data_IF_387283624942
#
_entry.id   IF_387283624942
#
_cell.length_a   1.000
_cell.length_b   1.000
_cell.length_c   1.000
_cell.angle_alpha   90.00
_cell.angle_beta   90.00
_cell.angle_gamma   90.00
#
_symmetry.space_group_name_H-M   'P 1'
#
loop_
_entity.id
_entity.type
_entity.pdbx_description
1 polymer ?
#
# COMPACT_ATOMS: atom_id res chain seq x y z
N UNK A 1 13.43 -20.11 16.35
CA UNK A 1 14.43 -20.98 15.65
C UNK A 1 15.66 -21.81 16.42
N UNK A 2 16.18 -22.69 16.06
CA UNK A 2 16.47 -23.61 17.09
C UNK A 2 18.19 -23.25 17.17
N UNK A 3 18.25 -22.68 15.81
CA UNK A 3 19.90 -22.17 15.34
C UNK A 3 21.01 -21.48 16.38
N UNK A 4 20.03 -20.62 17.07
CA UNK A 4 20.32 -19.36 18.18
C UNK A 4 20.84 -20.20 19.48
N UNK A 5 20.28 -21.09 19.80
CA UNK A 5 19.61 -21.78 20.70
C UNK A 5 20.82 -21.89 22.04
N UNK A 6 21.98 -21.89 21.60
CA UNK A 6 23.44 -21.88 22.30
C UNK A 6 24.14 -20.88 21.71
N UNK A 7 24.08 -20.22 20.92
CA UNK A 7 24.30 -18.67 20.75
C UNK A 7 25.13 -17.80 21.65
N UNK A 8 26.38 -17.50 22.03
CA UNK A 8 26.15 -15.85 22.64
C UNK A 8 27.42 -15.13 21.98
N UNK A 9 26.37 -13.70 21.50
CA UNK A 9 27.30 -12.81 20.86
C UNK A 9 27.92 -11.59 22.01
N UNK A 10 28.83 -11.61 21.70
CA UNK A 10 29.54 -10.81 22.88
C UNK A 10 30.12 -9.37 22.10
N UNK A 11 29.48 -8.61 22.34
CA UNK A 11 29.55 -6.49 21.94
C UNK A 11 30.62 -6.20 22.96
N UNK A 12 31.00 -5.11 22.84
CA UNK A 12 31.72 -4.15 23.26
C UNK A 12 31.32 -3.99 24.98
N UNK A 13 29.70 -3.23 24.66
CA UNK A 13 28.61 -3.34 25.95
C UNK A 13 27.72 -4.08 25.78
N UNK A 14 26.88 -4.63 25.18
CA UNK A 14 26.16 -5.49 24.77
C UNK A 14 26.47 -7.14 24.71
N UNK A 15 25.82 -7.80 25.51
CA UNK A 15 25.89 -9.51 24.96
C UNK A 15 23.98 -9.50 24.26
N UNK A 16 24.19 -10.68 23.67
CA UNK A 16 23.40 -11.12 23.11
C UNK A 16 23.29 -12.75 23.20
N UNK A 17 21.85 -13.16 23.92
CA UNK A 17 21.93 -14.32 24.29
C UNK A 17 20.19 -15.28 24.01
N UNK A 18 20.05 -16.27 23.71
CA UNK A 18 18.60 -16.53 23.38
C UNK A 18 17.58 -16.08 24.27
N UNK A 19 16.75 -15.95 23.22
CA UNK A 19 15.47 -15.58 24.85
C UNK A 19 14.94 -17.12 24.91
N UNK A 20 14.59 -17.05 26.67
CA UNK A 20 15.05 -18.43 27.10
C UNK A 20 13.41 -18.06 27.88
N UNK A 21 12.67 -19.48 28.54
CA UNK A 21 11.68 -19.46 29.37
C UNK A 21 11.84 -18.77 30.78
N UNK A 22 13.26 -18.60 31.17
CA UNK A 22 14.01 -17.62 32.28
C UNK A 22 13.56 -16.08 31.94
N UNK A 23 13.49 -15.62 30.74
CA UNK A 23 13.46 -14.01 31.16
C UNK A 23 11.86 -13.68 30.65
N UNK A 24 10.67 -15.09 30.47
CA UNK A 24 9.69 -14.27 30.08
C UNK A 24 8.66 -13.69 31.36
N UNK A 25 9.03 -14.04 32.33
CA UNK A 25 8.84 -13.12 33.36
C UNK A 25 9.21 -11.53 33.44
N UNK A 26 10.19 -11.24 33.56
CA UNK A 26 10.53 -10.11 32.71
C UNK A 26 10.48 -9.14 32.01
N UNK A 27 10.31 -10.30 31.26
CA UNK A 27 9.85 -9.66 29.14
C UNK A 27 8.66 -9.24 29.56
N UNK A 28 7.50 -10.09 29.76
CA UNK A 28 6.28 -9.84 30.58
C UNK A 28 5.63 -8.63 31.02
N UNK A 29 6.91 -8.01 32.19
CA UNK A 29 6.79 -6.91 32.84
C UNK A 29 7.15 -5.67 31.94
N UNK A 30 7.94 -5.85 31.33
CA UNK A 30 8.17 -4.69 30.05
C UNK A 30 6.91 -4.63 28.61
N UNK A 31 5.90 -5.53 28.65
CA UNK A 31 4.83 -5.63 27.92
C UNK A 31 3.69 -5.39 28.59
N UNK A 32 4.05 -4.78 29.97
CA UNK A 32 2.19 -3.95 30.24
C UNK A 32 2.99 -2.23 30.23
N UNK A 33 3.71 -1.62 29.29
CA UNK A 33 3.84 -0.44 28.88
C UNK A 33 3.72 -0.25 27.90
N UNK A 34 2.18 0.77 27.47
CA UNK A 34 1.82 1.06 26.62
C UNK A 34 2.12 1.72 25.35
N UNK A 35 3.93 2.17 25.98
CA UNK A 35 4.30 3.40 24.84
C UNK A 35 5.27 1.85 24.60
N UNK A 36 5.55 0.59 24.99
CA UNK A 36 6.58 -0.42 23.83
C UNK A 36 5.20 -1.09 22.83
N UNK A 37 4.17 -1.48 24.01
CA UNK A 37 3.33 -2.19 22.86
C UNK A 37 2.94 -1.03 21.28
N UNK A 38 3.32 0.09 22.00
CA UNK A 38 2.84 0.43 20.29
C UNK A 38 3.42 0.53 19.35
N UNK A 39 5.04 1.19 19.92
CA UNK A 39 6.38 1.11 19.05
C UNK A 39 6.83 -0.17 18.59
N UNK A 40 6.58 -1.58 19.61
CA UNK A 40 6.62 -2.53 18.92
C UNK A 40 4.90 -3.54 18.19
N UNK A 41 4.10 -2.81 18.30
CA UNK A 41 2.73 -3.44 17.80
C UNK A 41 2.67 -4.54 18.38
N UNK A 42 2.98 -5.00 19.41
CA UNK A 42 2.46 -6.14 20.25
C UNK A 42 1.09 -6.05 20.86
N UNK A 43 0.23 -7.02 21.52
CA UNK A 43 -0.59 -6.93 21.61
C UNK A 43 -0.71 -7.56 23.50
N UNK A 44 -1.19 -7.36 24.20
CA UNK A 44 -1.67 -7.16 25.55
C UNK A 44 -1.67 -8.74 25.87
N UNK A 45 -1.00 -9.41 26.12
CA UNK A 45 -0.87 -10.87 26.60
C UNK A 45 -1.02 -11.57 28.15
N UNK A 46 -1.67 -12.40 28.13
CA UNK A 46 -1.49 -12.97 29.77
C UNK A 46 0.05 -13.63 30.15
N UNK A 47 0.41 -13.46 31.25
CA UNK A 47 1.62 -14.16 31.22
C UNK A 47 1.69 -15.85 30.70
N UNK A 48 0.75 -16.55 31.28
CA UNK A 48 0.46 -17.68 30.53
C UNK A 48 0.88 -17.93 28.77
N UNK A 49 0.17 -16.99 27.77
CA UNK A 49 0.00 -16.62 26.76
C UNK A 49 1.46 -16.66 26.23
N UNK A 50 2.41 -15.66 27.02
CA UNK A 50 3.83 -15.25 27.08
C UNK A 50 4.42 -16.49 26.96
N UNK A 51 3.97 -17.25 28.22
CA UNK A 51 4.86 -18.46 28.16
C UNK A 51 4.78 -19.27 26.88
N UNK A 52 3.74 -19.57 26.12
CA UNK A 52 3.24 -20.36 25.52
C UNK A 52 4.10 -19.65 24.34
N UNK A 53 4.05 -18.06 23.76
CA UNK A 53 4.31 -17.78 22.74
C UNK A 53 5.73 -17.98 22.42
N UNK A 54 6.76 -18.07 23.96
CA UNK A 54 8.02 -17.65 23.95
C UNK A 54 8.78 -19.22 23.41
N UNK A 55 7.57 -20.40 23.66
CA UNK A 55 7.88 -22.23 23.54
C UNK A 55 7.74 -22.16 21.62
N UNK A 56 6.77 -21.43 21.42
CA UNK A 56 6.34 -20.96 19.97
C UNK A 56 7.55 -20.50 18.91
N UNK A 57 8.02 -19.26 19.62
CA UNK A 57 9.10 -18.79 18.88
C UNK A 57 10.42 -19.16 18.38
N UNK A 58 10.84 -20.27 20.11
CA UNK A 58 11.79 -21.42 20.30
C UNK A 58 11.83 -22.29 18.84
N UNK A 59 10.63 -22.84 18.72
CA UNK A 59 10.50 -23.69 17.61
C UNK A 59 10.77 -23.39 16.45
N UNK A 60 9.99 -21.76 16.19
CA UNK A 60 9.76 -21.49 14.55
C UNK A 60 11.01 -21.19 13.92
N UNK A 61 11.41 -21.78 13.07
CA UNK A 61 12.41 -21.74 11.76
C UNK A 61 12.10 -20.35 10.91
N UNK A 62 11.04 -19.43 11.24
CA UNK A 62 11.34 -18.37 10.50
C UNK A 62 11.65 -17.15 11.32
N UNK A 63 11.63 -17.35 13.09
CA UNK A 63 12.26 -16.40 13.73
C UNK A 63 13.46 -16.63 14.64
N UNK A 64 14.22 -15.72 14.45
CA UNK A 64 15.02 -15.79 15.09
C UNK A 64 15.24 -14.69 16.57
N UNK A 65 15.39 -14.73 17.71
CA UNK A 65 15.42 -13.82 18.77
C UNK A 65 16.63 -14.13 19.95
N UNK A 66 17.14 -12.61 19.80
CA UNK A 66 17.75 -12.51 21.14
C UNK A 66 17.34 -11.52 22.55
N UNK A 67 17.60 -11.89 23.29
CA UNK A 67 17.70 -10.86 24.56
C UNK A 67 18.99 -9.96 24.57
N UNK A 68 19.00 -9.03 24.94
CA UNK A 68 20.09 -8.43 24.65
C UNK A 68 20.17 -7.59 26.60
N UNK A 69 21.65 -8.08 26.49
CA UNK A 69 22.24 -7.96 28.04
C UNK A 69 23.00 -6.72 28.42
N UNK A 70 23.16 -5.79 29.08
CA UNK A 70 23.89 -4.84 29.61
C UNK A 70 24.95 -5.28 29.52
N UNK A 71 26.14 -5.61 29.42
CA UNK A 71 27.28 -6.19 29.83
C UNK A 71 28.30 -6.08 30.84
N UNK A 72 28.07 -4.67 31.12
CA UNK A 72 28.67 -4.13 32.76
C UNK A 72 28.09 -4.93 33.93
N UNK A 73 26.47 -5.04 33.85
CA UNK A 73 25.59 -5.48 34.51
C UNK A 73 25.66 -7.02 34.84
N UNK A 74 26.03 -7.60 33.57
CA UNK A 74 26.41 -9.08 33.57
C UNK A 74 27.35 -9.40 34.22
N UNK A 75 28.18 -8.79 33.82
CA UNK A 75 29.58 -8.89 34.09
C UNK A 75 30.25 -9.06 35.75
N UNK A 76 29.22 -7.97 36.48
CA UNK A 76 29.21 -7.46 38.13
C UNK A 76 28.07 -8.94 38.58
N UNK A 77 27.33 -8.86 38.08
CA UNK A 77 26.16 -9.78 38.90
C UNK A 77 25.93 -11.40 37.82
N UNK A 78 26.13 -11.80 37.27
CA UNK A 78 26.48 -13.20 36.15
C UNK A 78 25.02 -13.46 36.07
N UNK A 79 23.69 -12.90 36.40
CA UNK A 79 22.66 -12.73 36.01
C UNK A 79 22.06 -12.38 34.79
N UNK A 80 21.43 -12.93 33.70
CA UNK A 80 20.92 -12.81 32.46
C UNK A 80 19.25 -11.58 32.65
N UNK A 81 18.86 -12.08 33.82
CA UNK A 81 17.42 -11.25 34.15
C UNK A 81 17.64 -10.01 34.25
N UNK A 82 18.88 -9.74 35.36
CA UNK A 82 18.97 -8.32 36.22
C UNK A 82 19.75 -7.77 34.64
N UNK A 83 20.54 -8.15 33.94
CA UNK A 83 20.88 -7.54 32.94
C UNK A 83 20.89 -7.06 31.79
N UNK A 84 19.60 -7.60 31.36
CA UNK A 84 18.31 -8.06 30.81
C UNK A 84 17.75 -6.39 30.06
N UNK A 85 18.03 -6.19 29.24
CA UNK A 85 17.48 -4.18 29.05
C UNK A 85 16.44 -4.37 27.74
N UNK A 86 16.70 -5.18 26.72
CA UNK A 86 15.73 -5.61 25.71
C UNK A 86 15.96 -6.61 24.89
N UNK A 87 15.75 -6.48 23.38
CA UNK A 87 15.32 -7.60 22.46
C UNK A 87 15.84 -7.19 20.91
N UNK A 88 16.01 -8.22 20.33
CA UNK A 88 16.35 -7.99 18.42
C UNK A 88 15.74 -9.33 17.89
N UNK A 89 15.06 -8.89 16.29
CA UNK A 89 14.44 -10.21 16.22
C UNK A 89 15.01 -10.53 14.97
N UNK A 90 15.03 -11.15 14.00
CA UNK A 90 14.64 -11.77 12.69
C UNK A 90 13.36 -12.41 11.94
N UNK A 91 12.51 -12.03 11.28
CA UNK A 91 12.08 -12.50 10.17
C UNK A 91 11.68 -12.74 9.37
N UNK A 92 11.84 -13.69 8.93
CA UNK A 92 11.64 -14.71 7.44
C UNK A 92 10.12 -14.69 6.59
N UNK A 93 9.65 -13.48 6.87
CA UNK A 93 7.96 -13.97 6.51
C UNK A 93 7.88 -14.20 5.27
N UNK A 94 8.96 -13.91 3.67
CA UNK A 94 8.52 -13.56 2.66
C UNK A 94 9.02 -15.09 2.13
N UNK A 95 8.10 -16.28 1.77
CA UNK A 95 8.34 -17.11 1.25
C UNK A 95 9.17 -17.14 -0.49
N UNK A 96 8.57 -15.93 -1.31
CA UNK A 96 9.74 -15.54 -2.22
C UNK A 96 10.83 -14.82 -2.28
N UNK A 97 11.18 -14.83 -1.04
CA UNK A 97 12.57 -14.40 -0.66
C UNK A 97 13.16 -14.53 0.64
N UNK A 98 13.70 -15.76 0.34
CA UNK A 98 14.37 -16.56 1.68
C UNK A 98 15.15 -15.89 2.21
N UNK A 99 16.31 -14.81 1.29
CA UNK A 99 17.56 -14.14 2.30
C UNK A 99 16.97 -12.78 2.53
N UNK A 100 15.75 -12.40 2.69
CA UNK A 100 15.23 -11.02 3.01
C UNK A 100 14.85 -11.14 4.70
N UNK A 101 15.43 -10.71 5.62
CA UNK A 101 15.48 -10.81 7.23
C UNK A 101 14.69 -9.36 7.26
N UNK A 102 13.03 -9.51 7.99
CA UNK A 102 12.88 -8.61 8.75
C UNK A 102 13.36 -7.99 10.38
N UNK A 103 14.30 -6.74 10.27
CA UNK A 103 15.21 -6.63 11.67
C UNK A 103 13.80 -5.94 12.18
N UNK A 104 14.02 -6.41 13.96
CA UNK A 104 13.39 -5.72 14.96
C UNK A 104 13.83 -5.60 15.80
N UNK A 105 14.13 -4.32 17.38
CA UNK A 105 14.87 -3.57 18.34
C UNK A 105 13.64 -3.24 18.89
N UNK A 106 14.12 -3.64 20.23
CA UNK A 106 13.80 -2.95 21.35
C UNK A 106 14.49 -2.43 22.98
N UNK A 107 14.57 -1.62 23.31
CA UNK A 107 15.07 -1.39 24.27
C UNK A 107 14.64 -1.06 24.98
N UNK A 108 13.57 -1.85 26.10
CA UNK A 108 12.54 -1.66 27.53
C UNK A 108 13.39 -0.83 28.40
N UNK A 109 14.76 -0.87 28.93
CA UNK A 109 15.37 -0.32 29.91
C UNK A 109 15.48 0.77 29.47
N UNK A 110 14.65 2.23 29.95
CA UNK A 110 14.80 3.83 29.43
C UNK A 110 16.56 3.84 30.24
N UNK A 111 16.97 3.82 30.71
CA UNK A 111 18.36 3.97 31.45
C UNK A 111 19.25 3.73 30.15
N UNK A 112 18.92 2.73 29.72
CA UNK A 112 19.87 2.09 28.68
C UNK A 112 19.51 2.42 27.47
N UNK A 113 18.66 3.48 27.08
CA UNK A 113 18.23 4.40 25.58
C UNK A 113 19.35 5.52 25.73
N UNK A 114 19.51 5.80 24.62
CA UNK A 114 20.20 6.87 24.49
C UNK A 114 22.14 6.35 24.48
N UNK A 115 22.24 5.86 25.10
CA UNK A 115 23.76 5.19 25.36
C UNK A 115 24.51 4.19 24.07
N UNK A 116 23.70 4.27 22.68
CA UNK A 116 23.84 3.17 21.49
C UNK A 116 24.13 1.85 21.86
N UNK A 117 22.74 1.01 22.73
CA UNK A 117 23.11 0.29 23.30
C UNK A 117 22.09 -0.99 22.00
N UNK A 118 21.38 0.22 21.42
CA UNK A 118 20.27 -0.74 20.79
C UNK A 118 20.77 -0.55 19.22
N UNK A 119 21.94 0.16 19.03
CA UNK A 119 22.80 0.39 17.83
C UNK A 119 23.47 -0.95 17.49
N UNK A 120 24.75 -0.85 18.56
CA UNK A 120 24.83 -2.30 18.67
C UNK A 120 24.49 -3.20 18.38
N UNK A 121 23.62 -3.79 19.16
CA UNK A 121 22.91 -4.75 19.17
C UNK A 121 22.27 -5.17 18.14
N UNK A 122 21.88 -4.01 17.39
CA UNK A 122 21.46 -4.27 15.46
C UNK A 122 22.65 -4.43 15.15
N UNK A 123 23.70 -4.15 15.00
CA UNK A 123 25.10 -4.75 13.82
C UNK A 123 25.24 -6.07 14.26
N UNK A 124 25.26 -6.56 15.69
CA UNK A 124 25.47 -7.62 15.95
C UNK A 124 24.83 -8.74 15.05
N UNK A 125 23.15 -8.19 15.61
CA UNK A 125 22.13 -9.39 15.46
C UNK A 125 21.91 -9.44 13.27
N UNK A 126 22.55 -8.22 12.81
CA UNK A 126 22.42 -8.59 11.07
C UNK A 126 23.99 -8.46 10.55
N UNK A 127 25.19 -8.93 11.93
CA UNK A 127 26.54 -9.64 11.43
C UNK A 127 26.01 -11.39 11.55
N UNK A 128 25.33 -11.83 12.49
CA UNK A 128 25.51 -12.45 12.77
C UNK A 128 24.00 -14.02 11.78
N UNK A 129 23.39 -12.13 11.27
CA UNK A 129 21.80 -12.76 10.29
C UNK A 129 22.73 -13.06 8.36
N UNK A 130 23.74 -12.10 8.78
CA UNK A 130 24.88 -12.18 7.25
C UNK A 130 25.49 -13.81 7.27
N UNK A 131 26.43 -13.90 8.41
CA UNK A 131 27.34 -14.91 8.67
C UNK A 131 26.58 -16.17 8.85
N UNK A 132 25.74 -16.39 9.33
CA UNK A 132 25.21 -17.74 10.01
C UNK A 132 22.93 -18.06 9.50
N UNK A 133 22.77 -17.08 8.70
CA UNK A 133 21.36 -16.71 8.45
C UNK A 133 20.86 -17.06 7.21
N UNK A 134 22.44 -16.48 6.55
CA UNK A 134 22.69 -15.99 4.77
C UNK A 134 21.69 -15.11 4.37
N UNK A 135 21.81 -14.34 5.52
CA UNK A 135 20.38 -12.68 4.94
C UNK A 135 21.41 -11.91 3.69
N UNK A 136 21.15 -11.83 2.75
CA UNK A 136 21.35 -10.51 2.43
C UNK A 136 20.55 -9.47 1.91
N UNK A 137 19.47 -9.09 2.85
CA UNK A 137 18.65 -7.76 2.72
C UNK A 137 17.86 -7.67 4.11
N UNK A 138 17.94 -6.87 4.57
CA UNK A 138 17.19 -6.11 5.62
C UNK A 138 16.19 -5.03 5.79
N UNK A 139 14.88 -5.54 6.25
CA UNK A 139 14.09 -4.55 6.10
C UNK A 139 13.54 -3.90 7.69
N UNK A 140 13.39 -3.23 7.85
CA UNK A 140 12.87 -2.62 9.24
C UNK A 140 11.76 -1.78 8.86
N UNK A 141 10.40 -2.17 9.79
CA UNK A 141 9.20 -1.68 9.88
C UNK A 141 9.05 -0.86 10.78
N UNK A 142 9.32 0.52 10.79
CA UNK A 142 9.03 1.64 11.96
C UNK A 142 8.14 2.23 11.85
N UNK A 143 7.25 2.73 12.60
CA UNK A 143 6.23 3.84 12.84
C UNK A 143 6.79 5.11 12.52
N UNK A 144 5.57 5.50 11.78
CA UNK A 144 6.14 6.90 11.55
C UNK A 144 6.49 8.34 12.12
N UNK A 145 6.15 8.17 13.28
CA UNK A 145 6.50 8.86 14.65
C UNK A 145 7.29 8.64 15.78
N UNK A 146 8.18 7.27 15.42
CA UNK A 146 9.31 6.86 16.40
C UNK A 146 10.37 7.28 15.56
N UNK A 147 10.95 8.72 15.99
CA UNK A 147 11.94 9.37 15.21
C UNK A 147 13.13 9.07 15.48
N UNK A 148 12.92 8.06 16.81
CA UNK A 148 14.39 7.76 17.35
C UNK A 148 14.98 6.60 16.52
N UNK A 149 13.98 5.71 16.52
CA UNK A 149 14.57 4.19 15.82
C UNK A 149 14.87 5.04 14.20
N UNK A 150 14.26 5.50 13.02
CA UNK A 150 14.07 6.29 12.13
C UNK A 150 15.85 6.43 11.78
N UNK A 151 16.38 7.63 12.94
CA UNK A 151 17.46 8.09 12.58
C UNK A 151 18.65 7.12 13.16
N UNK A 152 18.32 5.94 13.78
CA UNK A 152 19.15 4.77 14.03
C UNK A 152 18.94 4.28 12.19
N UNK A 153 17.93 3.93 12.21
CA UNK A 153 18.08 2.89 10.93
C UNK A 153 18.94 3.73 9.70
N UNK A 154 18.20 5.24 9.59
CA UNK A 154 19.00 6.20 8.27
C UNK A 154 20.74 6.28 8.39
N UNK A 155 21.13 6.27 9.57
CA UNK A 155 22.63 6.43 10.11
C UNK A 155 23.29 4.65 9.65
N UNK A 156 22.67 3.74 9.71
CA UNK A 156 22.84 2.28 9.23
C UNK A 156 22.70 2.33 8.11
N UNK A 157 22.31 3.35 7.06
CA UNK A 157 22.11 3.35 5.66
C UNK A 157 21.29 2.71 5.02
N UNK A 158 20.07 2.41 6.17
CA UNK A 158 18.49 1.98 5.30
C UNK A 158 17.84 2.87 4.51
N UNK A 159 17.40 2.73 3.45
CA UNK A 159 16.66 3.57 2.32
C UNK A 159 14.88 3.47 3.03
N UNK A 160 14.53 4.94 3.39
CA UNK A 160 13.22 4.74 4.12
C UNK A 160 12.43 4.27 2.08
N UNK A 161 11.67 3.65 2.62
CA UNK A 161 10.42 3.28 1.31
C UNK A 161 9.09 3.96 2.00
N UNK A 162 8.29 4.24 1.41
CA UNK A 162 6.84 4.82 1.71
C UNK A 162 5.90 3.95 0.48
N UNK A 163 5.84 3.21 0.29
CA UNK A 163 5.01 2.29 -0.40
C UNK A 163 3.59 2.47 -1.06
N UNK A 164 2.71 3.01 0.17
CA UNK A 164 1.15 3.56 -0.10
C UNK A 164 1.71 4.79 -0.97
N UNK A 165 2.38 5.50 -0.43
CA UNK A 165 2.21 7.35 -1.15
C UNK A 165 2.97 7.12 -2.07
N UNK A 166 4.12 5.98 -2.55
CA UNK A 166 4.07 6.21 -3.78
C UNK A 166 3.55 5.36 -4.79
N UNK A 167 2.84 4.27 -4.78
CA UNK A 167 1.98 3.99 -5.23
C UNK A 167 0.66 5.00 -5.81
N UNK A 168 0.07 5.61 -5.02
CA UNK A 168 -0.96 6.74 -5.02
C UNK A 168 -0.48 8.03 -5.74
N UNK A 169 0.99 7.95 -5.63
CA UNK A 169 1.27 9.37 -6.65
C UNK A 169 1.52 8.66 -8.09
N UNK A 170 1.68 7.01 -8.14
CA UNK A 170 2.09 6.89 -9.35
C UNK A 170 0.78 6.69 -9.87
N UNK A 171 -0.21 6.07 -9.09
CA UNK A 171 -1.75 6.12 -9.95
C UNK A 171 -2.38 7.37 -10.21
N UNK A 172 -2.21 8.59 -9.23
CA UNK A 172 -2.57 9.71 -9.78
C UNK A 172 -1.83 10.99 -10.70
N UNK A 173 -0.76 10.26 -11.17
CA UNK A 173 0.24 10.47 -12.32
C UNK A 173 -0.48 9.69 -13.69
N UNK A 174 -0.68 8.33 -13.62
CA UNK A 174 -1.22 7.58 -14.97
C UNK A 174 -2.55 8.13 -15.07
N UNK A 175 -3.62 8.65 -14.17
CA UNK A 175 -4.87 9.14 -14.69
C UNK A 175 -4.93 10.39 -15.37
N UNK A 176 -3.98 10.97 -14.35
CA UNK A 176 -4.14 12.77 -15.04
C UNK A 176 -3.02 12.43 -16.18
N UNK A 177 -2.22 11.90 -16.13
CA UNK A 177 -1.44 11.69 -17.66
C UNK A 177 -2.34 11.22 -18.94
N UNK A 178 -2.96 10.06 -18.82
CA UNK A 178 -3.91 9.42 -19.70
C UNK A 178 -5.01 10.60 -20.22
N UNK A 179 -6.14 11.29 -19.34
CA UNK A 179 -7.02 12.16 -19.32
C UNK A 179 -6.09 13.40 -20.48
N UNK A 180 -4.98 13.93 -19.76
CA UNK A 180 -4.10 14.70 -20.77
C UNK A 180 -4.28 14.30 -21.65
N UNK A 181 -3.71 13.08 -22.07
CA UNK A 181 -3.41 12.34 -23.34
C UNK A 181 -4.40 12.51 -24.49
N UNK A 182 -6.00 12.03 -23.88
CA UNK A 182 -6.79 11.78 -24.10
C UNK A 182 -7.42 13.41 -24.77
N UNK A 183 -7.26 14.54 -23.85
CA UNK A 183 -7.59 15.61 -24.24
C UNK A 183 -6.43 16.11 -25.24
N UNK A 184 -5.56 15.91 -25.38
CA UNK A 184 -4.79 16.63 -26.32
C UNK A 184 -4.99 15.83 -27.97
N UNK A 185 -5.34 13.87 -27.88
CA UNK A 185 -5.68 13.47 -28.64
C UNK A 185 -6.93 14.09 -29.49
N UNK A 186 -8.06 14.42 -28.87
CA UNK A 186 -9.29 15.64 -29.00
C UNK A 186 -8.77 16.23 -29.37
N UNK A 187 -8.18 17.14 -29.34
CA UNK A 187 -7.62 18.88 -29.68
C UNK A 187 -7.11 18.49 -31.17
N UNK A 188 -6.32 17.23 -31.26
CA UNK A 188 -5.55 17.14 -32.57
C UNK A 188 -6.62 16.69 -33.75
N UNK A 189 -7.39 15.80 -32.96
CA UNK A 189 -8.68 15.49 -34.18
C UNK A 189 -9.82 16.59 -34.17
N UNK A 190 -10.01 17.11 -33.26
CA UNK A 190 -11.08 18.30 -33.65
C UNK A 190 -10.68 19.23 -34.60
N UNK A 191 -8.95 19.53 -34.11
CA UNK A 191 -8.31 20.30 -35.22
C UNK A 191 -8.45 19.95 -36.72
N UNK A 192 -8.29 18.44 -37.14
CA UNK A 192 -8.42 18.08 -38.10
C UNK A 192 -9.95 18.20 -38.76
N UNK A 193 -10.58 17.49 -37.55
CA UNK A 193 -12.38 18.04 -38.09
C UNK A 193 -12.80 19.32 -38.22
N UNK A 194 -12.83 20.57 -37.49
CA UNK A 194 -13.43 21.70 -37.20
C UNK A 194 -13.31 22.28 -38.83
N UNK A 195 -12.86 21.65 -39.96
CA UNK A 195 -13.13 21.99 -41.30
C UNK A 195 -14.78 21.87 -41.12
N UNK A 196 -15.40 21.02 -40.62
CA UNK A 196 -16.53 20.57 -41.41
C UNK A 196 -17.63 20.98 -39.80
N UNK A 197 -18.12 21.65 -39.75
CA UNK A 197 -19.21 22.48 -39.49
C UNK A 197 -19.87 21.76 -38.14
N UNK A 198 -21.10 22.77 -37.19
CA UNK A 198 -21.03 22.95 -35.77
C UNK A 198 -22.77 23.06 -35.79
N UNK A 199 -23.20 22.78 -34.47
CA UNK A 199 -24.65 23.65 -33.97
C UNK A 199 -25.98 22.06 -33.72
N UNK A 200 -26.84 22.20 -32.39
CA UNK A 200 -26.73 23.17 -31.86
C UNK A 200 -27.72 22.00 -30.13
N UNK A 201 -27.33 23.29 -29.12
CA UNK A 201 -28.27 23.11 -27.88
C UNK A 201 -29.24 22.08 -27.14
N UNK A 202 -29.32 21.87 -25.86
CA UNK A 202 -29.38 21.42 -24.83
C UNK A 202 -31.12 22.64 -24.17
N UNK A 203 -31.66 21.62 -23.69
CA UNK A 203 -33.14 21.41 -22.34
C UNK A 203 -32.65 21.06 -21.26
N UNK A 204 -33.41 22.11 -20.07
CA UNK A 204 -33.12 21.58 -18.58
C UNK A 204 -33.99 20.81 -17.74
N UNK A 205 -33.65 20.30 -16.83
CA UNK A 205 -34.82 19.84 -15.92
C UNK A 205 -34.20 20.06 -14.29
N UNK A 206 -34.81 19.80 -13.27
CA UNK A 206 -34.54 20.60 -12.02
C UNK A 206 -34.20 19.84 -10.45
N UNK A 207 -34.32 20.56 -9.57
CA UNK A 207 -34.09 20.12 -7.74
C UNK A 207 -34.32 18.81 -7.59
N UNK A 208 -33.78 18.66 -6.58
CA UNK A 208 -33.62 18.89 -5.12
C UNK A 208 -32.16 18.18 -4.42
N UNK A 209 -31.54 18.64 -3.63
CA UNK A 209 -31.02 18.07 -2.64
C UNK A 209 -30.01 18.93 -1.67
N UNK A 210 -30.54 19.64 -0.46
CA UNK A 210 -29.75 21.19 -0.54
C UNK A 210 -28.82 20.97 0.61
N UNK A 211 -28.56 20.44 1.24
CA UNK A 211 -27.19 20.36 2.64
C UNK A 211 -26.17 19.65 2.34
N UNK A 212 -25.97 18.55 1.63
CA UNK A 212 -24.38 17.45 1.61
C UNK A 212 -23.92 18.03 0.56
N UNK A 213 -25.10 18.33 -0.80
CA UNK A 213 -24.44 19.03 -1.82
C UNK A 213 -23.83 20.74 -1.91
N UNK A 214 -24.14 21.89 -0.96
CA UNK A 214 -24.06 23.00 -0.44
C UNK A 214 -22.50 22.35 -0.32
N UNK A 215 -21.84 21.17 0.47
CA UNK A 215 -20.77 21.55 1.04
C UNK A 215 -19.80 20.99 0.16
N UNK A 216 -20.36 19.69 -0.93
CA UNK A 216 -19.73 19.24 -2.51
C UNK A 216 -19.39 20.35 -3.16
N UNK A 217 -20.52 21.42 -3.48
CA UNK A 217 -20.10 22.24 -4.60
C UNK A 217 -19.35 23.42 -3.66
N UNK A 218 -19.17 23.61 -2.22
CA UNK A 218 -18.51 24.84 -1.76
C UNK A 218 -16.97 24.13 -2.29
N UNK A 219 -16.42 22.94 -1.75
CA UNK A 219 -15.73 21.90 -1.92
C UNK A 219 -14.70 21.96 -3.41
N UNK A 220 -15.70 21.71 -4.22
CA UNK A 220 -15.45 21.89 -5.55
C UNK A 220 -14.89 23.55 -6.01
N UNK A 221 -15.91 24.29 -5.48
CA UNK A 221 -15.81 25.65 -5.98
C UNK A 221 -14.25 26.33 -5.27
N UNK A 222 -13.68 25.74 -4.14
CA UNK A 222 -12.40 25.69 -3.78
C UNK A 222 -11.73 25.67 -4.38
N UNK A 223 -11.47 24.22 -4.58
CA UNK A 223 -10.51 23.86 -6.11
C UNK A 223 -10.56 23.59 -7.65
N UNK A 224 -11.66 24.69 -7.65
CA UNK A 224 -11.94 25.28 -9.35
C UNK A 224 -12.04 24.39 -9.74
N UNK A 225 -12.64 22.79 -9.63
CA UNK A 225 -12.98 21.72 -10.30
C UNK A 225 -14.62 21.69 -11.15
N UNK A 226 -15.00 22.95 -10.90
CA UNK A 226 -16.27 23.53 -12.00
C UNK A 226 -15.66 24.19 -13.42
N UNK A 227 -16.32 23.58 -14.28
CA UNK A 227 -16.09 24.50 -15.36
C UNK A 227 -17.07 25.73 -15.38
N UNK A 228 -16.12 26.90 -15.94
CA UNK A 228 -16.35 28.24 -15.46
C UNK A 228 -16.95 28.15 -17.52
N UNK A 229 -17.97 28.46 -17.96
CA UNK A 229 -18.22 28.72 -19.10
C UNK A 229 -17.66 27.90 -20.52
N UNK A 230 -18.50 27.25 -20.92
CA UNK A 230 -18.29 26.84 -22.19
C UNK A 230 -18.78 27.78 -23.23
N UNK A 231 -18.24 28.82 -23.71
CA UNK A 231 -18.25 29.55 -24.58
C UNK A 231 -16.94 29.24 -25.76
N UNK A 232 -17.36 29.24 -27.32
CA UNK A 232 -16.68 28.20 -28.48
C UNK A 232 -15.08 29.65 -28.45
N UNK A 233 -14.21 29.37 -28.03
CA UNK A 233 -12.47 29.72 -28.48
C UNK A 233 -11.98 28.53 -28.53
N UNK A 234 -10.52 28.27 -28.95
CA UNK A 234 -10.08 27.20 -29.42
C UNK A 234 -9.52 26.40 -27.83
N UNK A 235 -10.26 25.29 -27.22
CA UNK A 235 -10.29 24.62 -26.15
C UNK A 235 -8.78 24.60 -25.67
N UNK A 236 -8.97 25.55 -24.38
CA UNK A 236 -7.73 25.44 -23.24
C UNK A 236 -8.12 23.77 -22.75
N UNK A 237 -6.85 23.16 -22.12
CA UNK A 237 -6.96 21.89 -21.72
C UNK A 237 -8.17 22.14 -20.45
N UNK A 238 -8.67 20.89 -20.31
CA UNK A 238 -10.09 20.96 -19.51
C UNK A 238 -8.96 20.77 -18.17
N UNK A 239 -8.75 21.51 -17.32
CA UNK A 239 -7.70 21.35 -16.13
C UNK A 239 -8.76 20.80 -15.16
N UNK A 240 -9.79 21.72 -14.74
CA UNK A 240 -11.11 20.87 -14.13
C UNK A 240 -11.48 19.52 -14.07
N UNK A 241 -10.92 18.87 -15.44
CA UNK A 241 -11.14 17.33 -14.96
C UNK A 241 -10.14 16.57 -15.02
N UNK A 242 -8.66 16.95 -15.44
CA UNK A 242 -7.51 16.86 -15.10
C UNK A 242 -7.54 16.45 -13.83
N UNK A 243 -7.75 17.67 -12.74
CA UNK A 243 -7.87 17.64 -11.54
C UNK A 243 -8.23 16.87 -10.80
N UNK A 244 -9.82 16.10 -11.57
CA UNK A 244 -10.43 15.21 -10.64
C UNK A 244 -10.13 13.93 -11.17
N UNK A 245 -9.07 13.78 -11.93
CA UNK A 245 -8.38 12.57 -12.38
C UNK A 245 -7.54 12.14 -11.47
N UNK A 246 -6.93 13.53 -11.06
CA UNK A 246 -5.67 13.43 -10.35
C UNK A 246 -6.03 13.10 -8.61
N UNK A 247 -7.24 13.87 -8.08
CA UNK A 247 -7.61 13.32 -7.12
C UNK A 247 -8.50 12.12 -6.56
N UNK A 248 -8.96 11.72 -7.70
CA UNK A 248 -9.57 10.12 -8.11
C UNK A 248 -8.09 8.85 -7.89
N UNK A 249 -7.26 9.20 -8.70
CA UNK A 249 -5.84 8.35 -8.91
C UNK A 249 -5.01 8.56 -7.55
N UNK A 250 -5.04 9.61 -7.22
CA UNK A 250 -3.86 10.03 -6.07
C UNK A 250 -4.93 8.97 -4.60
N UNK A 251 -5.95 9.91 -4.38
CA UNK A 251 -6.25 9.29 -2.87
C UNK A 251 -7.50 8.61 -2.96
N UNK A 252 -8.13 8.11 -4.19
CA UNK A 252 -9.17 6.96 -4.01
C UNK A 252 -8.63 5.76 -4.94
N UNK A 253 -8.19 5.59 -5.84
CA UNK A 253 -7.77 4.37 -6.82
C UNK A 253 -6.61 3.81 -5.82
N UNK A 254 -5.14 4.94 -5.72
CA UNK A 254 -4.06 4.42 -5.44
C UNK A 254 -3.97 3.94 -3.88
N UNK A 255 -4.65 4.34 -2.95
CA UNK A 255 -4.81 3.80 -1.66
C UNK A 255 -5.27 2.51 -1.70
N UNK A 256 -6.63 2.30 -2.45
CA UNK A 256 -7.49 0.98 -2.72
C UNK A 256 -6.48 0.11 -3.49
N UNK A 257 -6.00 0.33 -4.63
CA UNK A 257 -5.80 -0.89 -5.19
C UNK A 257 -3.68 -1.29 -3.97
N UNK A 258 -3.57 -0.79 -3.82
CA UNK A 258 -2.16 -0.85 -2.97
C UNK A 258 -2.77 -2.11 -1.72
N UNK A 259 -3.83 -1.16 -1.31
CA UNK A 259 -4.51 -2.60 0.26
C UNK A 259 -4.98 -3.42 -0.69
N UNK A 260 -5.42 -3.30 -1.67
CA UNK A 260 -6.45 -4.71 -2.47
C UNK A 260 -4.94 -5.58 -2.80
N UNK A 261 -4.13 -5.16 -3.74
CA UNK A 261 -2.47 -6.06 -3.97
C UNK A 261 -2.03 -6.83 -2.75
N UNK A 262 -1.85 -6.12 -1.62
CA UNK A 262 -1.14 -6.38 -0.52
C UNK A 262 -2.22 -8.01 0.18
N UNK A 263 -3.61 -7.42 0.46
CA UNK A 263 -4.66 -8.43 0.73
C UNK A 263 -4.43 -9.64 -0.23
N UNK A 264 -4.28 -9.45 -1.17
CA UNK A 264 -4.55 -10.68 -2.59
C UNK A 264 -3.18 -11.07 -2.52
N UNK A 265 -1.86 -10.73 -2.36
CA UNK A 265 -0.84 -11.67 -1.79
C UNK A 265 -0.20 -12.38 -0.73
N UNK A 266 -0.94 -11.80 0.59
CA UNK A 266 -1.11 -12.24 1.49
C UNK A 266 -1.58 -13.72 1.90
N UNK A 267 -3.03 -13.66 1.12
CA UNK A 267 -3.66 -14.94 1.24
C UNK A 267 -3.28 -15.67 -0.31
N UNK A 268 -2.97 -15.60 -1.11
CA UNK A 268 -2.69 -16.17 -2.14
C UNK A 268 -1.05 -16.14 -2.40
N UNK A 269 -0.52 -17.35 -1.71
CA UNK A 269 1.06 -17.43 -1.50
C UNK A 269 1.67 -18.30 -2.99
N UNK A 270 2.75 -17.88 -3.86
CA UNK A 270 2.60 -19.00 -4.59
C UNK A 270 2.72 -18.80 -5.98
N UNK A 271 3.16 -19.33 -7.25
CA UNK A 271 3.13 -19.44 -8.54
C UNK A 271 2.56 -20.23 -9.07
N UNK A 272 1.54 -21.48 -8.21
CA UNK A 272 1.02 -22.07 -9.13
C UNK A 272 0.16 -21.70 -10.01
N UNK A 273 -0.73 -22.34 -11.27
CA UNK A 273 -1.38 -22.13 -12.25
C UNK A 273 -2.99 -21.88 -11.54
N UNK A 274 -3.28 -22.64 -11.01
CA UNK A 274 -4.41 -22.27 -9.92
C UNK A 274 -4.66 -21.45 -9.09
N UNK A 275 -3.53 -20.91 -8.09
CA UNK A 275 -3.08 -19.45 -7.68
C UNK A 275 -3.20 -18.48 -8.55
N UNK A 276 -2.83 -18.19 -9.47
CA UNK A 276 -3.07 -17.48 -10.59
C UNK A 276 -4.51 -17.34 -11.12
N UNK A 277 -4.85 -18.00 -11.60
CA UNK A 277 -6.25 -18.26 -11.96
C UNK A 277 -7.30 -17.60 -10.86
N UNK A 278 -6.92 -18.16 -9.50
CA UNK A 278 -8.10 -17.63 -8.49
C UNK A 278 -8.19 -16.36 -8.11
N UNK A 279 -6.44 -15.61 -7.93
CA UNK A 279 -6.05 -13.95 -8.37
C UNK A 279 -6.43 -13.46 -9.09
N UNK A 280 -6.43 -13.96 -10.32
CA UNK A 280 -6.97 -13.45 -11.37
C UNK A 280 -8.71 -13.45 -11.56
N UNK A 281 -9.32 -14.57 -11.00
CA UNK A 281 -11.12 -14.48 -10.90
C UNK A 281 -11.26 -13.43 -9.98
N UNK A 282 -10.83 -13.44 -8.62
CA UNK A 282 -11.22 -12.54 -7.49
C UNK A 282 -10.62 -10.95 -7.68
N UNK A 283 -9.79 -11.12 -8.27
CA UNK A 283 -8.99 -9.28 -8.89
C UNK A 283 -10.40 -8.84 -9.93
N UNK A 284 -10.98 -9.83 -11.17
CA UNK A 284 -11.83 -9.18 -11.73
C UNK A 284 -13.48 -9.46 -11.66
N UNK A 285 -13.71 -10.12 -11.05
CA UNK A 285 -15.16 -10.60 -10.37
C UNK A 285 -15.62 -10.22 -9.08
N UNK A 286 -14.81 -9.81 -8.36
CA UNK A 286 -14.97 -8.96 -7.27
C UNK A 286 -14.24 -7.91 -6.97
N UNK A 287 -13.62 -7.99 -7.07
CA UNK A 287 -12.55 -5.94 -7.02
C UNK A 287 -12.78 -4.82 -7.90
N UNK A 288 -12.99 -5.89 -8.88
CA UNK A 288 -12.59 -5.01 -10.64
C UNK A 288 -14.50 -4.22 -10.40
N UNK A 289 -15.63 -4.48 -10.41
CA UNK A 289 -17.03 -3.96 -10.02
C UNK A 289 -17.30 -2.93 -9.06
N UNK A 290 -16.88 -2.98 -7.90
CA UNK A 290 -16.98 -2.03 -6.93
C UNK A 290 -16.38 -0.80 -7.57
N UNK A 291 -14.96 -1.33 -8.17
CA UNK A 291 -13.80 -0.25 -8.25
C UNK A 291 -14.41 0.66 -9.62
N UNK A 292 -14.88 0.57 -10.52
CA UNK A 292 -16.14 0.64 -11.50
C UNK A 292 -17.15 1.72 -11.19
N UNK A 293 -17.90 1.03 -10.20
CA UNK A 293 -19.11 1.93 -9.39
C UNK A 293 -18.26 3.10 -8.54
N UNK A 294 -17.49 2.90 -7.90
CA UNK A 294 -16.79 4.03 -7.10
C UNK A 294 -16.43 5.09 -8.28
N UNK A 295 -15.25 4.49 -9.27
CA UNK A 295 -14.96 5.72 -10.02
C UNK A 295 -15.98 6.44 -10.62
N UNK A 296 -17.42 6.29 -10.87
CA UNK A 296 -18.33 6.66 -12.24
C UNK A 296 -18.94 7.60 -10.86
N UNK A 297 -19.49 7.14 -9.62
CA UNK A 297 -20.11 7.99 -8.54
C UNK A 297 -19.21 9.22 -8.20
N UNK A 298 -17.00 8.98 -7.75
CA UNK A 298 -16.92 9.41 -7.28
C UNK A 298 -16.33 10.77 -8.99
N UNK A 299 -16.69 10.12 -9.81
CA UNK A 299 -16.07 11.35 -10.84
C UNK A 299 -17.62 12.10 -11.26
N UNK A 300 -18.96 11.44 -10.94
CA UNK A 300 -20.14 12.18 -11.05
C UNK A 300 -20.30 13.23 -9.86
N UNK A 301 -19.78 12.58 -8.72
CA UNK A 301 -19.56 14.08 -7.57
C UNK A 301 -19.03 14.67 -8.06
N UNK A 302 -17.90 14.72 -8.35
CA UNK A 302 -16.76 15.58 -8.53
C UNK A 302 -16.94 16.78 -9.40
N UNK A 303 -18.07 16.01 -10.70
CA UNK A 303 -18.79 16.88 -11.77
C UNK A 303 -19.73 17.88 -11.44
N UNK A 304 -20.64 17.48 -10.19
CA UNK A 304 -21.97 18.42 -9.09
C UNK A 304 -22.53 17.47 -9.86
N UNK A 305 -22.29 16.30 -10.63
CA UNK A 305 -23.87 16.05 -10.78
C UNK A 305 -25.24 15.96 -10.63
N UNK A 306 -26.35 16.09 -11.15
CA UNK A 306 -27.84 15.92 -9.71
C UNK A 306 -28.09 14.38 -9.57
N UNK A 307 -27.44 13.85 -10.77
CA UNK A 307 -27.99 12.30 -10.01
C UNK A 307 -26.87 11.38 -10.21
N UNK A 308 -25.80 11.05 -9.42
CA UNK A 308 -24.53 10.61 -8.99
C UNK A 308 -24.94 9.13 -10.08
N UNK A 309 -25.73 8.42 -10.13
CA UNK A 309 -26.04 7.11 -10.04
C UNK A 309 -26.38 6.56 -11.69
N UNK A 310 -26.90 8.16 -12.24
CA UNK A 310 -27.48 7.56 -13.56
C UNK A 310 -26.42 7.23 -14.88
N UNK A 311 -25.31 7.83 -14.48
CA UNK A 311 -24.17 7.71 -15.79
C UNK A 311 -23.53 6.18 -15.20
N UNK A 312 -22.96 6.15 -13.86
CA UNK A 312 -23.08 4.28 -13.12
C UNK A 312 -23.84 3.41 -14.06
N UNK A 313 -24.96 3.24 -13.92
CA UNK A 313 -25.99 3.02 -14.33
C UNK A 313 -25.73 2.29 -15.76
N UNK A 314 -25.92 3.14 -16.50
CA UNK A 314 -25.48 3.48 -18.51
C UNK A 314 -24.44 2.93 -18.59
N UNK A 315 -23.64 3.15 -17.76
CA UNK A 315 -21.84 2.69 -18.57
C UNK A 315 -21.24 1.36 -17.97
N UNK A 316 -21.74 1.31 -16.49
CA UNK A 316 -21.40 -0.03 -15.68
C UNK A 316 -21.01 -1.51 -16.52
N UNK A 317 -22.24 -2.06 -17.49
CA UNK A 317 -21.81 -3.11 -18.40
C UNK A 317 -21.20 -2.88 -19.28
N UNK A 318 -21.26 -2.19 -20.37
CA UNK A 318 -19.89 -1.59 -20.97
C UNK A 318 -18.62 -1.40 -20.71
N UNK A 319 -18.71 -0.76 -19.62
CA UNK A 319 -17.17 -0.66 -19.20
C UNK A 319 -16.78 -2.12 -18.31
N UNK A 320 -17.68 -2.21 -17.76
CA UNK A 320 -17.04 -4.08 -17.20
C UNK A 320 -16.95 -4.64 -17.98
N UNK A 321 -17.75 -4.83 -18.98
CA UNK A 321 -17.11 -6.08 -20.26
C UNK A 321 -15.97 -5.42 -21.00
N UNK A 322 -15.83 -3.99 -21.40
CA UNK A 322 -15.00 -4.06 -21.88
C UNK A 322 -13.41 -4.07 -21.15
N UNK A 323 -13.82 -3.84 -19.58
CA UNK A 323 -12.71 -4.21 -18.68
C UNK A 323 -12.21 -5.41 -18.64
N UNK A 324 -13.05 -6.72 -18.83
CA UNK A 324 -13.14 -8.40 -19.05
C UNK A 324 -11.67 -8.53 -20.19
N UNK A 325 -12.10 -7.91 -21.09
CA UNK A 325 -11.49 -8.11 -22.23
C UNK A 325 -10.39 -7.34 -22.48
N UNK A 326 -9.96 -6.14 -21.60
CA UNK A 326 -8.51 -6.04 -21.49
C UNK A 326 -7.85 -6.41 -19.98
N UNK A 327 -8.51 -6.70 -18.68
CA UNK A 327 -7.84 -6.56 -17.70
C UNK A 327 -7.50 -7.75 -17.45
N UNK A 328 -7.87 -9.11 -17.91
CA UNK A 328 -7.96 -10.47 -17.81
C UNK A 328 -6.72 -10.78 -18.66
N UNK A 329 -6.38 -10.46 -19.84
CA UNK A 329 -5.23 -10.81 -20.26
C UNK A 329 -3.62 -10.29 -19.42
N UNK A 330 -4.00 -8.94 -19.41
CA UNK A 330 -2.91 -8.02 -18.96
C UNK A 330 -2.72 -8.58 -17.40
N UNK A 331 -3.28 -9.16 -16.35
CA UNK A 331 -3.61 -9.26 -15.03
C UNK A 331 -2.94 -11.32 -14.84
N UNK A 332 -3.05 -11.77 -16.10
CA UNK A 332 -2.82 -13.35 -16.27
C UNK A 332 -1.23 -12.84 -16.65
N UNK A 333 -0.88 -12.31 -17.74
CA UNK A 333 0.44 -11.91 -18.04
C UNK A 333 1.41 -10.94 -16.50
N UNK A 334 0.49 -10.17 -15.93
CA UNK A 334 1.07 -9.84 -14.47
C UNK A 334 1.60 -10.90 -13.62
N UNK A 335 0.16 -12.01 -13.16
CA UNK A 335 0.60 -12.80 -11.85
C UNK A 335 1.50 -13.71 -12.38
N UNK A 336 1.58 -13.86 -14.01
CA UNK A 336 2.49 -15.54 -14.36
C UNK A 336 3.73 -14.88 -14.44
N UNK A 337 4.14 -13.73 -14.94
CA UNK A 337 5.24 -13.26 -15.36
C UNK A 337 6.02 -12.13 -14.70
N UNK A 338 5.48 -11.30 -14.21
CA UNK A 338 5.88 -9.88 -13.53
C UNK A 338 6.25 -10.05 -11.98
N UNK A 339 7.60 -9.98 -11.23
CA UNK A 339 7.71 -10.73 -10.05
C UNK A 339 7.23 -9.12 -9.42
N UNK A 340 6.57 -9.84 -7.83
CA UNK A 340 5.17 -8.64 -6.91
C UNK A 340 6.20 -7.69 -6.82
N UNK A 341 7.11 -7.52 -6.67
CA UNK A 341 7.98 -5.73 -6.82
C UNK A 341 7.67 -5.22 -8.17
N UNK A 342 7.93 -5.46 -8.94
CA UNK A 342 7.31 -4.56 -10.46
C UNK A 342 5.72 -4.74 -10.79
N UNK A 343 5.02 -5.92 -9.66
CA UNK A 343 3.73 -5.70 -10.55
C UNK A 343 3.08 -4.61 -10.40
N UNK A 344 3.01 -3.68 -9.43
CA UNK A 344 2.42 -2.84 -9.41
C UNK A 344 3.13 -1.67 -10.64
N UNK A 345 4.45 -1.48 -11.27
CA UNK A 345 4.45 -0.64 -12.00
C UNK A 345 4.01 -0.83 -13.20
N UNK A 346 4.16 -2.10 -13.57
CA UNK A 346 3.61 -2.82 -14.67
C UNK A 346 2.24 -2.58 -14.90
N UNK A 347 1.20 -2.87 -14.06
CA UNK A 347 0.35 -2.70 -13.79
C UNK A 347 -0.15 -0.98 -13.80
N UNK A 348 0.37 -0.11 -13.40
CA UNK A 348 0.10 0.83 -13.59
C UNK A 348 0.70 1.55 -15.27
N UNK A 349 1.22 1.32 -15.69
CA UNK A 349 1.62 1.28 -17.23
C UNK A 349 0.30 0.88 -18.14
N UNK A 350 -0.05 -0.58 -17.68
CA UNK A 350 -1.42 -1.04 -17.85
C UNK A 350 -2.39 -0.22 -17.91
N UNK A 351 -2.60 0.74 -16.39
CA UNK A 351 -3.56 1.80 -16.55
C UNK A 351 -3.70 2.97 -16.75
N UNK A 352 -2.36 3.01 -17.84
CA UNK A 352 -2.77 4.44 -18.88
C UNK A 352 -3.06 3.98 -20.17
N UNK A 353 -3.04 3.55 -20.90
CA UNK A 353 -3.65 2.62 -21.40
C UNK A 353 -5.07 2.39 -20.83
N UNK A 354 -5.30 1.99 -20.14
CA UNK A 354 -7.34 1.51 -19.79
C UNK A 354 -7.25 2.67 -19.87
N UNK A 355 -6.86 3.39 -18.81
CA UNK A 355 -7.68 5.00 -18.52
C UNK A 355 -7.99 5.91 -19.40
N UNK A 356 -7.10 5.69 -20.87
CA UNK A 356 -7.44 6.20 -22.17
C UNK A 356 -8.79 5.91 -22.54
N UNK A 357 -8.91 4.24 -22.40
CA UNK A 357 -10.37 3.46 -22.84
C UNK A 357 -11.49 4.09 -22.07
N UNK A 358 -11.26 3.98 -21.22
CA UNK A 358 -12.19 5.01 -19.83
C UNK A 358 -12.76 5.74 -20.30
N UNK A 359 -11.48 6.89 -20.32
CA UNK A 359 -11.93 8.35 -20.89
C UNK A 359 -12.53 7.99 -21.79
N UNK A 360 -12.57 7.61 -23.27
CA UNK A 360 -12.59 7.46 -24.18
C UNK A 360 -14.85 6.54 -24.18
N UNK A 361 -14.85 5.54 -23.53
CA UNK A 361 -16.03 5.55 -22.42
C UNK A 361 -16.68 6.03 -21.94
N UNK A 362 -16.28 7.02 -20.91
CA UNK A 362 -16.91 8.36 -20.50
C UNK A 362 -17.15 9.49 -21.29
N UNK A 363 -16.52 9.44 -22.62
CA UNK A 363 -16.77 10.42 -23.80
C UNK A 363 -17.75 10.37 -24.31
N UNK A 364 -18.57 9.15 -24.72
CA UNK A 364 -19.55 8.71 -25.35
C UNK A 364 -20.96 9.07 -24.28
N UNK A 365 -21.82 10.20 -25.30
CA UNK A 365 -22.54 10.02 -24.85
C UNK A 365 -23.93 8.78 -24.03
N UNK A 366 -24.77 9.45 -23.08
CA UNK A 366 -26.02 7.90 -22.33
C UNK A 366 -26.81 7.59 -23.55
N UNK A 367 -26.78 8.00 -24.78
CA UNK A 367 -28.00 7.92 -25.86
C UNK A 367 -27.42 6.74 -26.55
N UNK A 368 -26.44 6.96 -26.51
CA UNK A 368 -25.72 5.95 -27.72
C UNK A 368 -25.56 4.28 -27.09
N UNK A 369 -25.42 4.34 -25.61
CA UNK A 369 -25.11 3.00 -24.64
C UNK A 369 -26.91 2.57 -24.47
N UNK A 370 -27.42 2.98 -24.95
CA UNK A 370 -29.13 2.17 -25.08
C UNK A 370 -29.27 1.90 -26.21
N UNK A 371 -28.85 2.44 -27.05
CA UNK A 371 -29.39 1.77 -28.32
C UNK A 371 -28.20 0.83 -29.14
N UNK A 372 -27.22 0.47 -28.10
CA UNK A 372 -26.27 -0.50 -28.11
C UNK A 372 -26.78 -1.69 -28.04
N UNK A 373 -28.46 -2.23 -27.29
CA UNK A 373 -28.86 -3.38 -27.20
C UNK A 373 -29.58 -4.00 -28.58
N UNK A 374 -29.55 -3.50 -29.86
CA UNK A 374 -29.77 -3.70 -30.72
C UNK A 374 -29.27 -3.80 -32.17
N UNK A 375 -27.94 -4.88 -31.81
CA UNK A 375 -27.69 -5.57 -33.63
C UNK A 375 -26.55 -6.65 -33.19
N UNK A 376 -26.57 -7.89 -33.40
CA UNK A 376 -25.94 -8.14 -33.71
C UNK A 376 -25.94 -8.89 -34.95
#
# INVERSE_FOLDING_TARGET
>A
MRDNEYIKIIGTNVILVPYKEKHVKRYHEWMKSAELQYFTGSESLTLEEEFQMQKRWHQDQDKCTFIILEKAIYTESGNEIEAMIGDTNLFFNELDQPNTAEIEIMIANINCREKKRGWEAIILMMLYGIDKLNVTKYIAKIKCDNEKSIKMFEKLRFHKKRPLLFNSIMYGSFYTGAEFTQQTYNRMFKFSLSSTSINIEETNTFKIEKSLFIWIKNFNQRLDLLNKNNTMQLESYNWAQLKRYAIYGCFIAGPLLHGWYKWLDMFYKGKTMKTILTKLLIDQFVFTPPLITLFFISMSLLENKPNVFDECKAKFFQTFKTSCIYWLPVQFFNFLLIPPVLRVSFVSIAAFCWVNILCYLKSIPVSECNDNQIKY
#
